data_IF_720355225832
#
_entry.id   IF_720355225832
#
_cell.length_a   1.000
_cell.length_b   1.000
_cell.length_c   1.000
_cell.angle_alpha   90.00
_cell.angle_beta   90.00
_cell.angle_gamma   90.00
#
_symmetry.space_group_name_H-M   'P 1'
#
loop_
_entity.id
_entity.type
_entity.pdbx_description
1 polymer ?
#
# COMPACT_ATOMS: atom_id res chain seq x y z
N UNK A 1 -21.55 0.81 4.07
CA UNK A 1 -22.25 0.48 3.33
C UNK A 1 -21.23 -0.75 2.52
N UNK A 2 -21.86 -1.68 1.79
CA UNK A 2 -21.13 -3.03 1.15
C UNK A 2 -22.10 -3.13 -0.38
N UNK A 3 -21.28 -2.98 -0.94
CA UNK A 3 -21.48 -3.28 -2.71
C UNK A 3 -21.60 -5.10 -3.04
N UNK A 4 -22.91 -5.30 -3.27
CA UNK A 4 -21.97 -6.83 -3.95
C UNK A 4 -21.69 -7.08 -5.55
N UNK A 5 -20.70 -7.81 -5.30
CA UNK A 5 -19.62 -8.16 -6.79
C UNK A 5 -20.15 -9.92 -7.03
N UNK A 6 -20.14 -10.16 -8.44
CA UNK A 6 -20.05 -11.28 -8.68
C UNK A 6 -18.31 -11.29 -9.47
N UNK A 7 -16.96 -12.64 -9.06
CA UNK A 7 -16.34 -12.75 -9.43
C UNK A 7 -15.98 -14.13 -9.90
N UNK A 8 -15.44 -14.13 -11.22
CA UNK A 8 -14.98 -15.19 -12.02
C UNK A 8 -13.12 -15.54 -11.33
N UNK A 9 -13.90 -16.98 -10.62
CA UNK A 9 -12.00 -17.54 -10.02
C UNK A 9 -11.58 -18.94 -10.89
N UNK A 10 -10.30 -19.10 -11.02
CA UNK A 10 -9.86 -20.51 -11.71
C UNK A 10 -10.27 -21.43 -10.01
N UNK A 11 -10.43 -22.89 -10.83
CA UNK A 11 -10.26 -23.96 -9.40
C UNK A 11 -9.48 -23.49 -8.51
N UNK A 12 -8.41 -23.45 -8.96
CA UNK A 12 -7.57 -23.45 -7.70
C UNK A 12 -7.60 -22.38 -6.75
N UNK A 13 -7.47 -21.29 -7.56
CA UNK A 13 -7.92 -19.76 -6.78
C UNK A 13 -8.97 -19.62 -5.31
N UNK A 14 -9.95 -20.84 -6.07
CA UNK A 14 -11.69 -20.86 -5.47
C UNK A 14 -10.90 -21.60 -4.31
N UNK A 15 -10.90 -22.37 -4.29
CA UNK A 15 -9.69 -23.95 -3.60
C UNK A 15 -8.88 -23.25 -2.10
N UNK A 16 -8.08 -22.09 -2.82
CA UNK A 16 -7.57 -21.70 -1.74
C UNK A 16 -8.30 -20.55 -0.84
N UNK A 17 -9.29 -20.05 -1.55
CA UNK A 17 -10.31 -19.03 -0.82
C UNK A 17 -11.18 -19.97 0.02
N UNK A 18 -11.37 -20.82 -0.55
CA UNK A 18 -12.39 -22.25 0.99
C UNK A 18 -11.47 -22.10 1.87
N UNK A 19 -9.85 -22.81 1.98
CA UNK A 19 -9.28 -23.32 2.51
C UNK A 19 -8.95 -22.11 3.53
N UNK A 20 -8.29 -20.59 3.39
CA UNK A 20 -8.44 -19.83 3.87
C UNK A 20 -9.89 -19.41 4.44
N UNK A 21 -10.62 -19.09 4.25
CA UNK A 21 -11.86 -19.48 4.76
C UNK A 21 -12.12 -19.79 5.87
N UNK A 22 -11.87 -21.07 5.93
CA UNK A 22 -12.02 -22.23 6.87
C UNK A 22 -10.76 -21.78 8.29
N UNK A 23 -9.48 -21.64 7.62
CA UNK A 23 -8.08 -21.29 8.24
C UNK A 23 -9.10 -20.42 9.18
N UNK A 24 -9.06 -19.47 8.89
CA UNK A 24 -9.41 -17.67 9.62
C UNK A 24 -11.15 -17.41 9.90
N UNK A 25 -11.37 -18.69 10.24
CA UNK A 25 -12.99 -18.79 10.64
C UNK A 25 -13.82 -17.91 10.05
N UNK A 26 -13.87 -17.44 8.48
CA UNK A 26 -14.29 -15.97 7.93
C UNK A 26 -15.24 -17.27 6.96
N UNK A 27 -16.11 -15.48 6.64
CA UNK A 27 -16.74 -15.85 5.18
C UNK A 27 -15.56 -15.25 3.79
N UNK A 28 -15.92 -16.26 2.67
CA UNK A 28 -15.11 -15.77 1.97
C UNK A 28 -14.83 -14.45 1.27
N UNK A 29 -16.32 -14.00 1.59
CA UNK A 29 -15.92 -12.46 1.27
C UNK A 29 -15.11 -11.47 2.08
N UNK A 30 -15.28 -12.02 3.69
CA UNK A 30 -14.41 -11.16 4.07
C UNK A 30 -13.06 -11.47 4.14
N UNK A 31 -12.52 -12.79 3.89
CA UNK A 31 -11.34 -12.99 3.56
C UNK A 31 -11.02 -12.12 2.32
N UNK A 32 -11.37 -12.37 1.18
CA UNK A 32 -11.25 -11.61 -0.17
C UNK A 32 -11.19 -9.72 0.16
N UNK A 33 -12.08 -9.32 1.17
CA UNK A 33 -11.77 -7.70 1.70
C UNK A 33 -11.01 -7.47 2.24
N UNK A 34 -10.61 -8.37 3.08
CA UNK A 34 -8.71 -8.48 4.11
C UNK A 34 -7.81 -8.66 2.97
N UNK A 35 -7.58 -9.57 1.73
CA UNK A 35 -6.81 -9.73 1.20
C UNK A 35 -6.85 -7.96 0.44
N UNK A 36 -7.78 -7.66 -0.01
CA UNK A 36 -7.98 -6.27 -0.38
C UNK A 36 -7.18 -4.91 -0.17
N UNK A 37 -7.63 -4.95 1.02
CA UNK A 37 -7.10 -3.74 2.07
C UNK A 37 -5.41 -4.68 2.41
N UNK A 38 -4.87 -5.41 2.75
CA UNK A 38 -4.05 -5.73 2.46
C UNK A 38 -3.05 -5.34 1.27
N UNK A 39 -3.00 -5.68 -0.28
CA UNK A 39 -2.59 -5.71 -1.02
C UNK A 39 -2.98 -4.14 -1.44
N UNK A 40 -3.87 -3.15 -1.08
CA UNK A 40 -3.78 -2.06 -1.51
C UNK A 40 -3.09 -1.00 -0.47
N UNK A 41 -2.52 -1.60 0.91
CA UNK A 41 -1.38 -0.98 1.93
C UNK A 41 -0.32 -1.23 1.51
N UNK A 42 0.02 -2.36 1.36
CA UNK A 42 0.98 -2.69 0.66
C UNK A 42 1.88 -1.80 -0.74
N UNK A 43 0.72 -1.92 -1.61
CA UNK A 43 0.80 -0.83 -3.11
C UNK A 43 1.57 0.56 -2.43
N UNK A 44 0.44 0.81 -1.63
CA UNK A 44 0.69 2.52 -1.66
C UNK A 44 2.12 2.79 -0.26
N UNK A 45 2.47 1.42 0.77
CA UNK A 45 3.71 1.34 0.84
C UNK A 45 5.10 1.61 -0.02
N UNK A 46 4.50 0.80 -1.06
CA UNK A 46 5.50 0.47 -2.14
C UNK A 46 5.29 2.19 -3.05
N UNK A 47 4.29 2.72 -3.20
CA UNK A 47 4.22 4.11 -3.94
C UNK A 47 4.65 5.36 -2.89
N UNK A 48 4.46 5.42 -1.68
CA UNK A 48 4.73 5.97 -0.56
C UNK A 48 6.69 5.88 -1.13
N UNK A 49 7.39 4.95 -0.58
CA UNK A 49 8.50 4.14 -0.97
C UNK A 49 9.51 4.94 -2.67
N UNK A 50 8.49 4.87 -3.37
CA UNK A 50 8.91 5.09 -4.79
C UNK A 50 8.45 6.74 -4.91
N UNK A 51 7.79 7.72 -4.28
CA UNK A 51 7.63 8.84 -4.25
C UNK A 51 8.81 9.50 -3.65
N UNK A 52 9.25 8.36 -2.49
CA UNK A 52 10.28 9.02 -1.02
C UNK A 52 11.49 8.68 -1.78
N UNK A 53 12.10 7.86 -2.70
CA UNK A 53 12.88 7.77 -3.88
C UNK A 53 13.30 8.55 -4.71
N UNK A 54 12.23 9.01 -5.61
CA UNK A 54 11.79 9.95 -6.07
C UNK A 54 12.18 11.29 -5.50
N UNK A 55 11.66 11.81 -4.17
CA UNK A 55 12.08 12.56 -3.55
C UNK A 55 13.68 12.78 -3.53
N UNK A 56 13.91 11.81 -2.92
CA UNK A 56 15.17 12.02 -2.47
C UNK A 56 16.64 12.27 -3.47
N UNK A 57 16.14 11.25 -5.04
CA UNK A 57 16.42 11.42 -6.06
C UNK A 57 17.12 12.94 -6.66
N UNK A 58 15.94 13.52 -6.33
CA UNK A 58 15.56 15.26 -6.35
C UNK A 58 16.17 15.81 -5.51
N UNK A 59 16.74 15.53 -4.30
CA UNK A 59 17.23 16.41 -2.88
C UNK A 59 18.44 16.55 -3.90
N UNK A 60 19.07 15.54 -4.48
CA UNK A 60 20.73 15.73 -5.14
C UNK A 60 20.65 16.43 -6.19
N UNK A 61 19.75 17.09 -6.62
CA UNK A 61 19.29 17.38 -7.52
C UNK A 61 19.28 18.86 -7.57
N UNK A 62 18.59 19.49 -6.47
CA UNK A 62 17.80 20.40 -5.68
C UNK A 62 18.88 20.94 -4.94
N UNK A 63 20.12 21.48 -5.25
CA UNK A 63 21.07 22.56 -4.41
C UNK A 63 20.22 23.80 -4.67
N UNK A 64 19.59 23.72 -3.58
CA UNK A 64 19.12 24.96 -2.80
C UNK A 64 17.61 25.44 -3.14
N UNK A 65 17.69 25.48 -1.84
CA UNK A 65 15.87 25.92 -1.11
C UNK A 65 14.25 24.96 -1.44
N UNK A 66 13.98 24.44 -0.43
CA UNK A 66 12.39 24.35 -0.70
C UNK A 66 11.77 25.30 0.11
N UNK A 67 10.82 26.02 -0.71
CA UNK A 67 10.46 27.33 0.08
C UNK A 67 12.02 28.15 0.31
N UNK A 68 11.71 28.98 1.91
CA UNK A 68 12.37 29.90 2.42
C UNK A 68 13.85 28.95 3.25
N UNK A 69 13.50 27.83 3.31
CA UNK A 69 14.49 27.10 4.28
C UNK A 69 14.74 26.28 3.30
N UNK A 70 16.18 25.77 3.74
CA UNK A 70 17.42 24.96 3.00
C UNK A 70 16.90 23.99 4.13
N UNK A 71 17.21 22.45 3.11
CA UNK A 71 17.08 21.22 3.04
C UNK A 71 17.93 21.12 4.41
N UNK A 72 19.14 21.44 4.77
CA UNK A 72 19.55 21.45 6.05
C UNK A 72 18.62 21.73 7.49
N UNK A 73 17.86 22.61 7.15
CA UNK A 73 16.93 23.11 8.26
C UNK A 73 15.61 22.30 8.27
N UNK A 74 15.77 21.37 7.61
CA UNK A 74 14.03 20.94 7.98
C UNK A 74 14.80 19.56 8.20
N UNK A 75 16.05 19.03 8.18
CA UNK A 75 16.03 17.92 9.11
C UNK A 75 16.65 18.40 10.25
N UNK A 76 16.95 19.72 10.33
CA UNK A 76 17.16 19.75 12.25
C UNK A 76 15.86 19.98 12.84
N UNK A 77 14.34 20.07 11.89
CA UNK A 77 13.61 20.13 13.12
C UNK A 77 12.88 19.17 13.03
N UNK A 78 13.30 17.84 12.44
CA UNK A 78 12.97 16.41 12.47
C UNK A 78 13.75 15.40 13.61
N UNK A 79 14.80 15.76 13.95
CA UNK A 79 15.36 15.31 15.40
C UNK A 79 15.10 15.85 16.43
#
# INVERSE_FOLDING_TARGET
MKVRKNITLSKKANEFLRILAREKKKSQSEVIEELIQKEIKEYESKRKLKIFEELLKGIDSYSGKIGDKTVQQIKEEII
#
